data_IF_275689526822
#
_entry.id   IF_275689526822
#
_cell.length_a   1.000
_cell.length_b   1.000
_cell.length_c   1.000
_cell.angle_alpha   90.00
_cell.angle_beta   90.00
_cell.angle_gamma   90.00
#
_symmetry.space_group_name_H-M   'P 1'
#
loop_
_entity.id
_entity.type
_entity.pdbx_description
1 polymer ?
#
# COMPACT_ATOMS: atom_id res chain seq x y z
N UNK A 1 -0.25 20.57 2.18
CA UNK A 1 -0.13 20.68 0.52
C UNK A 1 -1.11 20.53 -0.86
N UNK A 2 -1.72 19.62 -0.41
CA UNK A 2 -3.12 19.48 -1.59
C UNK A 2 -4.22 21.01 -1.59
N UNK A 3 -4.29 21.55 -0.86
CA UNK A 3 -4.70 23.00 -0.87
C UNK A 3 -4.27 24.08 -0.80
N UNK A 4 -2.82 23.71 -0.38
CA UNK A 4 -1.67 24.51 -1.00
C UNK A 4 -1.67 24.76 -2.78
N UNK A 5 -1.75 23.76 -3.25
CA UNK A 5 -1.17 22.99 -5.01
C UNK A 5 -2.38 23.34 -5.65
N UNK A 6 -3.79 23.87 -5.15
CA UNK A 6 -5.02 24.27 -5.17
C UNK A 6 -5.18 25.46 -5.47
N UNK A 7 -4.20 26.58 -4.35
CA UNK A 7 -4.53 27.81 -4.32
C UNK A 7 -5.04 28.18 -3.34
N UNK A 8 -5.63 26.97 -2.72
CA UNK A 8 -6.89 27.49 -0.86
C UNK A 8 -6.14 27.52 0.00
N UNK A 9 -5.21 27.57 -0.34
CA UNK A 9 -3.90 27.81 1.33
C UNK A 9 -2.72 28.31 0.92
N UNK A 10 -2.13 29.08 1.65
CA UNK A 10 -1.35 30.18 1.10
C UNK A 10 0.17 29.51 1.95
N UNK A 11 0.31 28.78 2.68
CA UNK A 11 1.41 27.72 3.61
C UNK A 11 0.89 26.29 3.39
N UNK A 12 2.23 25.08 3.14
CA UNK A 12 2.00 23.94 3.11
C UNK A 12 1.99 23.54 3.94
N UNK A 13 0.86 22.83 4.93
CA UNK A 13 0.93 21.69 5.78
C UNK A 13 1.45 20.89 5.55
N UNK A 14 2.58 20.18 6.23
CA UNK A 14 3.28 18.70 5.96
C UNK A 14 2.78 17.55 6.42
N UNK A 15 1.57 17.72 6.87
CA UNK A 15 0.79 16.14 7.44
C UNK A 15 0.39 15.65 6.40
N UNK A 16 0.81 14.57 6.34
CA UNK A 16 1.17 13.59 5.02
C UNK A 16 -0.54 13.13 5.25
N UNK A 17 -0.64 13.72 3.73
CA UNK A 17 -2.77 13.83 3.27
C UNK A 17 -2.25 12.42 2.68
N UNK A 18 -1.87 11.43 2.44
CA UNK A 18 -2.04 9.99 2.66
C UNK A 18 -2.99 9.15 3.54
N UNK A 19 -2.30 10.22 4.93
CA UNK A 19 -3.31 9.49 6.01
C UNK A 19 -4.03 10.10 6.78
N UNK A 20 -4.30 11.17 6.48
CA UNK A 20 -5.52 12.48 6.84
C UNK A 20 -6.75 11.64 6.61
N UNK A 21 -7.15 11.19 5.41
CA UNK A 21 -7.94 10.09 4.99
C UNK A 21 -7.75 9.08 6.13
N UNK A 22 -9.00 9.50 7.20
CA UNK A 22 -9.09 8.18 7.75
C UNK A 22 -9.73 6.93 6.91
N UNK A 23 -8.63 6.03 7.54
CA UNK A 23 -8.75 5.08 6.87
C UNK A 23 -8.32 4.00 5.39
N UNK A 24 -7.37 4.04 5.10
CA UNK A 24 -7.24 2.94 3.65
C UNK A 24 -8.00 1.63 4.06
N UNK A 25 -8.75 1.22 5.72
CA UNK A 25 -9.99 0.68 5.79
C UNK A 25 -10.90 0.73 5.60
N UNK A 26 -11.43 2.39 5.14
CA UNK A 26 -12.74 3.41 4.87
C UNK A 26 -13.19 3.38 3.33
N UNK A 27 -12.05 3.72 2.86
CA UNK A 27 -11.84 3.53 1.20
C UNK A 27 -12.03 2.05 0.67
N UNK A 28 -13.19 1.90 -0.50
CA UNK A 28 -13.36 -0.13 -0.73
C UNK A 28 -12.26 -0.18 -1.62
N UNK A 29 -12.17 0.78 -2.76
CA UNK A 29 -10.84 0.43 -3.52
C UNK A 29 -9.25 0.39 -2.81
N UNK A 30 -8.84 0.61 -2.13
CA UNK A 30 -7.52 0.65 -1.15
C UNK A 30 -7.71 -0.61 -0.16
N UNK A 31 -8.96 -0.76 0.59
CA UNK A 31 -8.82 -1.85 1.26
C UNK A 31 -9.42 -3.30 0.41
N UNK A 32 -9.57 -2.61 -1.00
CA UNK A 32 -9.75 -4.49 -1.49
C UNK A 32 -8.61 -4.24 -2.31
N UNK A 33 -7.71 -3.33 -2.93
CA UNK A 33 -6.39 -4.15 -3.12
C UNK A 33 -5.36 -4.67 -2.40
N UNK A 34 -5.71 -3.93 -0.70
CA UNK A 34 -5.18 -4.71 0.41
C UNK A 34 -5.29 -6.05 0.49
N UNK A 35 -6.44 -6.34 0.35
CA UNK A 35 -6.62 -7.71 1.30
C UNK A 35 -6.26 -8.50 0.07
N UNK A 36 -6.53 -8.16 -1.37
CA UNK A 36 -5.70 -9.35 -2.51
C UNK A 36 -4.27 -9.27 -2.35
N UNK A 37 -3.76 -8.05 -1.78
CA UNK A 37 -2.23 -8.62 -2.05
C UNK A 37 -1.67 -9.25 -0.74
N UNK A 38 -2.46 -8.77 0.28
CA UNK A 38 -1.78 -9.39 1.55
C UNK A 38 -1.73 -10.45 1.56
N UNK A 39 -3.33 -11.33 0.93
CA UNK A 39 -3.59 -12.47 0.86
C UNK A 39 -3.08 -13.44 -0.47
N UNK A 40 -2.57 -12.78 -1.49
CA UNK A 40 -1.29 -13.36 -2.38
C UNK A 40 0.39 -13.69 -1.78
N UNK A 41 0.25 -12.82 -0.47
CA UNK A 41 1.88 -12.24 0.29
C UNK A 41 1.68 -13.63 1.46
N UNK A 42 0.06 -14.11 1.66
CA UNK A 42 0.16 -15.13 2.59
C UNK A 42 0.39 -14.57 3.78
N UNK A 43 0.03 -13.51 4.37
CA UNK A 43 0.09 -12.42 5.18
C UNK A 43 -1.50 -11.79 5.86
N UNK A 44 -1.67 -12.73 6.99
CA UNK A 44 -3.05 -12.87 7.08
C UNK A 44 -3.03 -11.28 8.07
N UNK A 45 -4.22 -10.44 6.82
CA UNK A 45 -4.72 -9.86 6.98
C UNK A 45 -6.14 -9.62 8.37
N UNK A 46 -5.25 -9.20 9.83
CA UNK A 46 -6.13 -8.15 10.51
C UNK A 46 -6.69 -7.13 10.53
N UNK A 47 -7.38 -6.83 9.20
CA UNK A 47 -7.97 -5.73 8.83
C UNK A 47 -7.59 -4.56 9.54
N UNK A 48 -6.41 -3.57 10.11
CA UNK A 48 -6.82 -2.81 11.23
C UNK A 48 -7.92 -1.32 10.98
N UNK A 49 -8.44 -1.59 11.75
CA UNK A 49 -9.71 -0.43 11.88
C UNK A 49 -9.15 0.81 12.12
N UNK A 50 -8.26 0.93 12.99
CA UNK A 50 -7.40 2.24 13.54
C UNK A 50 -5.94 2.40 12.98
N UNK A 51 -6.00 3.76 12.91
CA UNK A 51 -4.50 4.58 12.33
C UNK A 51 -3.63 3.61 13.54
N UNK A 52 -3.72 3.54 15.08
CA UNK A 52 -3.01 3.34 16.11
C UNK A 52 -2.57 1.67 15.22
N UNK A 53 -3.93 1.21 15.60
CA UNK A 53 -4.21 -1.02 15.25
C UNK A 53 -2.83 -0.99 13.99
N UNK A 54 -3.15 -0.45 13.15
CA UNK A 54 -2.47 0.22 11.86
C UNK A 54 -0.56 -0.18 12.26
N UNK A 55 -0.40 0.83 13.06
CA UNK A 55 1.09 1.21 13.49
C UNK A 55 1.80 0.03 13.94
N UNK A 56 0.68 -0.65 15.24
CA UNK A 56 0.91 -1.49 15.93
C UNK A 56 0.95 -2.70 15.14
N UNK A 57 0.58 -3.27 14.00
CA UNK A 57 0.10 -4.07 13.49
C UNK A 57 1.21 -4.28 12.35
N UNK A 58 1.82 -3.18 12.11
CA UNK A 58 2.83 -3.37 10.85
C UNK A 58 4.51 -2.70 12.02
N UNK A 59 4.65 -2.94 12.69
CA UNK A 59 5.28 -3.06 14.13
C UNK A 59 5.83 -4.38 14.00
N UNK A 60 4.45 -5.33 14.38
CA UNK A 60 4.52 -6.80 15.02
C UNK A 60 4.78 -7.52 13.64
N UNK A 61 4.55 -6.94 12.26
CA UNK A 61 4.98 -7.86 10.97
C UNK A 61 5.87 -7.48 10.80
N UNK A 62 6.65 -6.10 10.51
CA UNK A 62 7.88 -5.61 9.85
C UNK A 62 9.07 -5.71 10.55
N UNK A 63 8.85 -5.92 12.26
CA UNK A 63 10.36 -6.13 12.78
C UNK A 63 11.07 -7.61 12.61
N UNK A 64 12.48 -6.50 12.55
CA UNK A 64 13.42 -8.02 12.05
C UNK A 64 13.89 -8.15 10.68
N UNK A 65 14.52 -9.07 10.53
CA UNK A 65 15.13 -9.32 9.17
C UNK A 65 14.62 -10.72 8.85
N UNK A 66 13.44 -11.26 9.47
CA UNK A 66 13.21 -12.64 8.39
C UNK A 66 13.05 -12.36 7.46
N UNK A 67 12.81 -13.47 6.30
CA UNK A 67 12.11 -13.13 4.80
C UNK A 67 10.46 -12.47 5.03
N UNK A 68 9.78 -13.08 5.89
CA UNK A 68 8.51 -12.78 6.22
C UNK A 68 8.38 -11.27 6.50
N UNK A 69 8.93 -10.73 7.35
CA UNK A 69 9.62 -9.21 7.76
C UNK A 69 9.81 -8.34 6.61
N UNK A 70 11.07 -8.97 5.89
CA UNK A 70 11.10 -8.16 4.73
C UNK A 70 9.79 -7.99 3.60
N UNK A 71 9.64 -9.11 3.30
CA UNK A 71 8.35 -9.19 2.56
C UNK A 71 7.09 -8.47 2.48
N UNK A 72 6.94 -8.75 4.12
CA UNK A 72 5.78 -8.00 4.34
C UNK A 72 6.18 -5.88 4.35
N UNK A 73 7.42 -5.41 5.02
CA UNK A 73 7.91 -4.30 4.16
C UNK A 73 7.81 -3.88 3.05
N UNK A 74 8.32 -4.51 2.10
CA UNK A 74 7.88 -4.67 0.21
C UNK A 74 6.73 -4.19 -0.16
N UNK A 75 5.22 -5.30 0.35
CA UNK A 75 4.31 -5.17 -0.10
C UNK A 75 4.03 -4.15 0.56
N UNK A 76 4.15 -3.34 1.88
CA UNK A 76 3.99 -2.41 2.72
C UNK A 76 3.96 -1.20 2.05
N UNK A 77 5.07 -1.02 1.74
CA UNK A 77 5.65 0.37 0.39
C UNK A 77 4.91 0.50 -0.62
N UNK A 78 5.13 -0.96 -1.46
CA UNK A 78 4.02 -0.95 -2.37
C UNK A 78 2.64 -0.59 -2.81
N UNK A 79 2.24 -1.00 -1.17
CA UNK A 79 0.52 -0.44 -1.30
C UNK A 79 0.37 0.56 -1.09
N UNK A 80 1.37 1.09 -0.18
CA UNK A 80 1.17 2.77 0.10
C UNK A 80 1.25 3.51 -1.39
N UNK A 81 2.43 3.19 -1.98
CA UNK A 81 2.81 4.04 -3.34
C UNK A 81 1.38 3.55 -4.35
N UNK A 82 1.01 2.07 -4.34
CA UNK A 82 0.16 2.28 -5.15
C UNK A 82 -1.23 2.93 -5.18
N UNK A 83 -1.70 3.22 -3.77
CA UNK A 83 -2.71 3.57 -2.94
C UNK A 83 -2.34 5.29 -3.80
N UNK A 84 -1.16 5.87 -3.34
CA UNK A 84 -0.83 7.18 -3.64
C UNK A 84 -0.87 7.48 -5.18
N UNK A 85 -0.37 6.49 -6.19
CA UNK A 85 -0.61 6.91 -7.78
C UNK A 85 -1.81 6.96 -8.08
N UNK A 86 -2.52 6.05 -7.70
CA UNK A 86 -4.47 5.90 -8.24
C UNK A 86 -4.39 7.14 -7.38
N UNK A 87 -4.70 7.64 -6.42
CA UNK A 87 -5.38 9.18 -6.44
C UNK A 87 -4.68 9.97 -7.32
N UNK A 88 -3.24 10.03 -7.08
CA UNK A 88 -2.89 11.21 -8.11
C UNK A 88 -3.27 11.07 -9.49
N UNK A 89 -3.61 9.82 -9.86
CA UNK A 89 -4.01 9.66 -11.21
C UNK A 89 -5.26 10.48 -11.87
N UNK A 90 -5.78 9.82 -10.58
CA UNK A 90 -7.88 10.47 -10.60
C UNK A 90 -7.92 11.65 -10.62
N UNK A 91 -6.92 12.44 -9.78
CA UNK A 91 -6.97 14.03 -9.34
C UNK A 91 -6.39 14.94 -10.61
N UNK A 92 -5.43 14.14 -11.13
CA UNK A 92 -4.55 15.47 -12.03
C UNK A 92 -4.27 14.40 -13.68
N UNK A 93 -5.00 13.60 -14.06
CA UNK A 93 -5.38 12.82 -15.44
C UNK A 93 -6.73 12.49 -15.50
N UNK A 94 -7.64 12.43 -14.46
CA UNK A 94 -8.75 11.71 -14.79
C UNK A 94 -8.85 10.57 -14.98
N UNK A 95 -7.77 9.65 -14.94
CA UNK A 95 -7.86 8.24 -14.82
C UNK A 95 -8.06 7.20 -13.86
N UNK A 96 -8.72 6.21 -14.16
CA UNK A 96 -9.29 5.18 -12.96
C UNK A 96 -8.70 3.83 -13.03
N UNK A 97 -7.69 3.41 -12.39
CA UNK A 97 -6.70 2.24 -12.94
C UNK A 97 -8.16 0.69 -11.85
N UNK A 98 -7.99 0.03 -12.91
CA UNK A 98 -8.87 -1.48 -12.08
C UNK A 98 -7.95 -2.13 -11.14
N UNK A 99 -8.55 -2.36 -10.42
CA UNK A 99 -8.52 -3.35 -8.84
C UNK A 99 -7.01 -4.13 -9.01
N UNK A 100 -7.43 -5.09 -9.89
CA UNK A 100 -6.90 -6.16 -10.61
C UNK A 100 -5.60 -5.88 -11.56
N UNK A 101 -5.74 -4.44 -12.23
CA UNK A 101 -4.53 -4.42 -12.89
C UNK A 101 -3.60 -3.50 -11.55
N UNK A 102 -3.41 -3.03 -10.80
CA UNK A 102 -3.03 -2.42 -9.44
C UNK A 102 -2.42 -3.85 -8.46
N UNK A 103 -3.25 -4.32 -8.69
CA UNK A 103 -2.54 -5.88 -7.71
C UNK A 103 -1.76 -6.62 -8.65
N UNK A 104 -2.18 -6.82 -9.89
CA UNK A 104 -0.84 -7.56 -10.42
C UNK A 104 0.49 -6.41 -10.89
N UNK A 105 0.27 -5.12 -11.18
CA UNK A 105 1.77 -4.29 -10.91
C UNK A 105 2.28 -4.35 -10.02
N UNK A 106 1.59 -4.55 -8.82
CA UNK A 106 1.99 -4.65 -7.30
C UNK A 106 2.74 -5.87 -7.01
N UNK A 107 2.05 -7.08 -7.54
CA UNK A 107 3.11 -8.32 -7.45
C UNK A 107 3.94 -7.92 -8.29
N UNK A 108 3.93 -7.91 -9.60
CA UNK A 108 4.59 -7.85 -10.79
C UNK A 108 6.39 -7.39 -9.86
N UNK A 109 5.99 -5.54 -9.45
CA UNK A 109 7.09 -5.04 -9.01
C UNK A 109 7.85 -5.38 -7.87
N UNK A 110 6.89 -5.89 -6.48
CA UNK A 110 7.40 -6.57 -5.50
C UNK A 110 8.21 -8.04 -6.16
N UNK A 111 8.28 -9.14 -7.01
CA UNK A 111 8.80 -10.08 -6.84
C UNK A 111 9.81 -9.33 -7.78
N UNK A 112 9.96 -8.43 -8.73
CA UNK A 112 11.54 -7.99 -9.47
C UNK A 112 12.54 -7.16 -8.38
N UNK A 113 11.45 -6.02 -7.79
CA UNK A 113 12.55 -5.48 -6.60
C UNK A 113 12.84 -6.93 -5.31
N UNK A 114 12.45 -7.62 -5.12
CA UNK A 114 12.84 -8.62 -3.85
C UNK A 114 14.45 -9.37 -4.30
N UNK A 115 14.87 -9.54 -3.06
CA UNK A 115 15.77 -10.33 -2.90
C UNK A 115 15.63 -11.50 -3.27
N UNK A 116 16.79 -12.61 -3.80
CA UNK A 116 16.71 -14.31 -3.84
C UNK A 116 15.70 -14.60 -2.97
N UNK A 117 15.98 -14.55 -1.53
CA UNK A 117 15.59 -14.95 -0.82
C UNK A 117 14.10 -14.47 -0.28
N UNK A 118 13.42 -13.63 -1.21
CA UNK A 118 12.48 -13.18 -0.37
C UNK A 118 11.21 -13.99 -2.07
N UNK A 119 12.27 -13.59 -3.49
CA UNK A 119 11.77 -14.31 -5.20
C UNK A 119 11.55 -15.54 -4.92
N UNK A 120 12.10 -16.94 -3.92
CA UNK A 120 11.68 -18.16 -4.00
C UNK A 120 10.48 -18.31 -3.47
N UNK A 121 10.00 -17.48 -2.10
CA UNK A 121 9.34 -17.18 -1.38
C UNK A 121 7.68 -17.33 -2.22
N UNK A 122 8.06 -15.85 -3.33
CA UNK A 122 6.48 -15.44 -3.72
C UNK A 122 6.32 -16.14 -5.14
N UNK A 123 7.22 -16.29 -5.98
CA UNK A 123 7.41 -16.67 -7.33
C UNK A 123 6.35 -17.51 -8.00
N UNK A 124 5.95 -18.62 -7.25
CA UNK A 124 5.58 -19.60 -7.60
C UNK A 124 3.51 -19.14 -7.04
N UNK A 125 3.55 -18.21 -6.73
CA UNK A 125 1.90 -17.85 -6.25
C UNK A 125 1.34 -17.16 -7.26
N UNK A 126 0.18 -17.52 -7.93
CA UNK A 126 -0.51 -16.89 -8.72
C UNK A 126 -1.53 -15.82 -7.99
N UNK A 127 -1.51 -14.50 -9.19
CA UNK A 127 -2.14 -13.28 -8.44
C UNK A 127 -3.45 -13.38 -9.35
#
# INVERSE_FOLDING_TARGET
>A
IYDYQRGEQTTPEWRCLMFKNVAMSKCHYAGEVWERVFTWADIHNNRPKTWAHFMQWSNQHGKGKTTKAQLFKLILAECVHAVWNERNKRIFEDKKCLIDEVVKNMAYVTIARSPISIKNVISHRKI
#
